data_IF_173902401937
#
_entry.id   IF_173902401937
#
_cell.length_a   1.000
_cell.length_b   1.000
_cell.length_c   1.000
_cell.angle_alpha   90.00
_cell.angle_beta   90.00
_cell.angle_gamma   90.00
#
_symmetry.space_group_name_H-M   'P 1'
#
loop_
_entity.id
_entity.type
_entity.pdbx_description
1 polymer ?
#
# COMPACT_ATOMS: atom_id res chain seq x y z
N UNK A 1 -17.58 0.30 -1.63
CA UNK A 1 -15.72 1.32 -1.30
C UNK A 1 -14.92 0.43 -0.69
N UNK A 2 -13.74 0.14 -0.91
CA UNK A 2 -12.95 -0.96 -0.53
C UNK A 2 -12.31 -1.03 0.87
N UNK A 3 -12.64 -1.50 1.51
CA UNK A 3 -12.14 -1.80 3.40
C UNK A 3 -11.85 -2.85 3.48
N UNK A 4 -10.17 -2.48 3.56
CA UNK A 4 -9.35 -3.80 3.94
C UNK A 4 -8.54 -3.70 5.80
N UNK A 5 -8.89 -4.97 6.03
CA UNK A 5 -8.32 -5.33 7.51
C UNK A 5 -7.83 -6.81 7.79
N UNK A 6 -6.90 -6.28 8.79
CA UNK A 6 -5.55 -7.18 9.01
C UNK A 6 -4.53 -7.03 8.56
N UNK A 7 -3.66 -7.77 9.42
CA UNK A 7 -1.99 -8.04 9.08
C UNK A 7 -2.03 -9.62 8.67
N UNK A 8 -1.14 -9.71 7.88
CA UNK A 8 -0.66 -11.46 7.48
C UNK A 8 1.04 -11.96 7.73
N UNK A 9 0.87 -12.52 8.42
CA UNK A 9 2.47 -13.02 7.85
C UNK A 9 2.59 -14.08 6.83
N UNK A 10 3.04 -13.67 5.89
CA UNK A 10 3.60 -14.26 4.50
C UNK A 10 5.04 -14.57 4.30
N UNK A 11 5.07 -15.53 3.28
CA UNK A 11 6.08 -15.80 2.96
C UNK A 11 6.43 -15.74 1.45
N UNK A 12 7.39 -15.50 0.82
CA UNK A 12 7.83 -15.38 -0.63
C UNK A 12 7.94 -17.03 -1.23
N UNK A 13 7.90 -17.24 -2.04
CA UNK A 13 8.00 -18.86 -2.84
C UNK A 13 9.62 -18.62 -3.46
N UNK A 14 10.64 -19.56 -3.82
CA UNK A 14 11.94 -19.05 -4.17
C UNK A 14 11.96 -18.47 -5.99
N UNK A 15 10.52 -18.16 -6.35
CA UNK A 15 10.68 -17.08 -7.46
C UNK A 15 9.90 -15.85 -7.32
N UNK A 16 9.97 -15.13 -5.97
CA UNK A 16 9.74 -14.03 -5.12
C UNK A 16 7.79 -14.00 -5.51
N UNK A 17 7.41 -14.91 -5.70
CA UNK A 17 5.74 -14.77 -5.71
C UNK A 17 5.11 -15.30 -3.99
N UNK A 18 3.87 -14.12 -4.11
CA UNK A 18 3.56 -14.15 -2.72
C UNK A 18 1.87 -14.18 -2.57
N UNK A 19 1.57 -15.29 -2.10
CA UNK A 19 0.57 -16.23 -1.63
C UNK A 19 -0.40 -15.32 -1.06
N UNK A 20 -1.71 -14.67 -1.81
CA UNK A 20 -2.98 -14.25 -1.39
C UNK A 20 -3.22 -14.14 -0.53
N UNK A 21 -3.32 -14.12 1.18
CA UNK A 21 -4.23 -14.57 2.42
C UNK A 21 -5.12 -14.66 2.20
N UNK A 22 -6.18 -15.90 1.97
CA UNK A 22 -7.46 -16.45 1.64
C UNK A 22 -8.41 -15.46 2.63
N UNK A 23 -8.23 -14.50 4.02
CA UNK A 23 -8.57 -13.64 4.47
C UNK A 23 -8.83 -12.60 3.40
N UNK A 24 -7.86 -11.95 3.25
CA UNK A 24 -7.31 -11.13 2.48
C UNK A 24 -7.71 -10.68 1.46
N UNK A 25 -8.25 -12.16 0.34
CA UNK A 25 -8.48 -12.14 -0.86
C UNK A 25 -10.53 -12.48 -0.78
N UNK A 26 -10.98 -12.68 0.19
CA UNK A 26 -12.27 -12.58 -0.04
C UNK A 26 -12.78 -11.00 0.70
N UNK A 27 -11.72 -9.91 0.72
CA UNK A 27 -12.08 -9.02 0.97
C UNK A 27 -12.00 -7.88 -0.39
N UNK A 28 -11.59 -8.77 -1.50
CA UNK A 28 -10.96 -8.18 -2.45
C UNK A 28 -11.61 -9.00 -3.52
N UNK A 29 -13.12 -9.12 -3.94
CA UNK A 29 -13.81 -10.21 -4.73
C UNK A 29 -13.56 -9.77 -6.48
N UNK A 30 -13.02 -8.70 -6.65
CA UNK A 30 -12.90 -8.60 -8.14
C UNK A 30 -11.34 -8.84 -8.38
N UNK A 31 -10.56 -9.14 -7.74
CA UNK A 31 -8.86 -9.14 -8.00
C UNK A 31 -8.46 -9.89 -8.91
N UNK A 32 -9.62 -11.03 -8.87
CA UNK A 32 -8.89 -12.15 -10.28
C UNK A 32 -8.86 -11.31 -11.31
N UNK A 33 -10.14 -10.82 -11.52
CA UNK A 33 -10.82 -10.08 -12.82
C UNK A 33 -9.72 -8.82 -13.04
N UNK A 34 -9.82 -7.75 -11.89
CA UNK A 34 -9.12 -6.36 -11.85
C UNK A 34 -7.75 -6.13 -11.73
N UNK A 35 -7.15 -7.21 -11.15
CA UNK A 35 -5.59 -6.94 -10.68
C UNK A 35 -5.66 -6.40 -9.46
N UNK A 36 -4.15 -5.61 -9.62
CA UNK A 36 -3.79 -4.87 -8.28
C UNK A 36 -2.86 -4.34 -8.65
N UNK A 37 -2.27 -2.93 -8.50
CA UNK A 37 -1.38 -2.26 -8.52
C UNK A 37 0.02 -2.17 -7.42
N UNK A 38 1.36 -2.45 -7.52
CA UNK A 38 2.18 -2.48 -6.60
C UNK A 38 3.36 -1.03 -7.01
N UNK A 39 3.49 -0.36 -6.24
CA UNK A 39 4.86 0.70 -6.21
C UNK A 39 5.13 1.01 -4.75
N UNK A 40 6.45 1.78 -4.90
CA UNK A 40 6.85 2.25 -3.70
C UNK A 40 5.93 2.81 -2.56
N UNK A 41 6.33 2.62 -1.39
CA UNK A 41 5.45 3.54 -0.52
C UNK A 41 5.87 4.97 -0.29
N UNK A 42 5.90 4.96 0.92
CA UNK A 42 6.45 6.85 1.43
C UNK A 42 7.16 6.26 2.28
N UNK A 43 7.34 5.07 3.37
CA UNK A 43 8.45 4.28 3.99
C UNK A 43 9.16 3.63 3.36
N UNK A 44 10.14 2.95 3.82
CA UNK A 44 10.83 1.90 3.13
C UNK A 44 9.91 0.49 2.63
N UNK A 45 8.83 0.36 1.93
CA UNK A 45 7.79 -0.19 1.92
C UNK A 45 7.49 -0.40 0.31
N UNK A 46 6.35 -1.46 0.46
CA UNK A 46 5.83 -1.29 -1.39
C UNK A 46 4.54 -1.36 -0.66
N UNK A 47 3.48 -0.87 -1.77
CA UNK A 47 1.90 -0.79 -1.40
C UNK A 47 1.22 -1.56 -2.57
N UNK A 48 0.54 -2.76 -1.75
CA UNK A 48 -0.24 -2.68 -3.33
C UNK A 48 -1.78 -2.46 -2.76
N UNK A 49 -2.41 -1.69 -4.47
CA UNK A 49 -3.54 -0.97 -4.60
C UNK A 49 -4.24 -2.18 -5.25
N UNK A 50 -5.93 -2.61 -4.56
CA UNK A 50 -6.56 -3.02 -5.59
C UNK A 50 -6.78 -2.14 -6.81
N UNK A 51 -7.14 -2.59 -8.33
CA UNK A 51 -7.07 -1.75 -9.74
C UNK A 51 -8.22 -0.36 -9.60
N UNK A 52 -8.93 -0.80 -8.84
CA UNK A 52 -10.15 0.03 -8.56
C UNK A 52 -9.86 1.23 -7.75
N UNK A 53 -9.05 1.22 -7.11
CA UNK A 53 -8.48 1.74 -5.96
C UNK A 53 -7.20 2.84 -6.44
N UNK A 54 -6.59 2.37 -7.17
CA UNK A 54 -5.49 2.97 -7.95
C UNK A 54 -5.94 4.14 -9.11
N UNK A 55 -6.86 3.72 -9.64
CA UNK A 55 -7.15 4.35 -10.89
C UNK A 55 -8.02 5.54 -10.42
N UNK A 56 -8.61 5.70 -9.20
CA UNK A 56 -9.46 6.50 -8.19
C UNK A 56 -8.44 7.51 -7.74
N UNK A 57 -6.96 6.82 -7.33
CA UNK A 57 -5.98 7.92 -7.12
C UNK A 57 -4.96 8.62 -8.25
N UNK A 58 -4.94 8.05 -9.42
CA UNK A 58 -4.16 8.52 -10.46
C UNK A 58 -5.66 9.51 -11.27
N UNK A 59 -7.03 9.30 -11.23
CA UNK A 59 -7.49 10.26 -11.34
C UNK A 59 -6.92 11.54 -10.84
N UNK A 60 -7.09 11.86 -9.74
CA UNK A 60 -6.61 12.52 -8.56
C UNK A 60 -5.52 13.20 -8.90
N UNK A 61 -4.38 12.48 -9.63
CA UNK A 61 -3.35 13.02 -9.57
C UNK A 61 -3.31 13.89 -11.04
N UNK A 62 -4.07 13.17 -12.48
CA UNK A 62 -3.98 13.95 -13.56
C UNK A 62 -4.56 15.04 -13.23
N UNK A 63 -5.00 15.73 -12.41
CA UNK A 63 -6.28 17.04 -12.02
C UNK A 63 -5.17 18.27 -11.54
N UNK A 64 -3.75 17.22 -11.11
CA UNK A 64 -2.99 18.17 -10.72
C UNK A 64 -2.27 18.83 -11.55
N UNK A 65 -1.73 20.26 -11.22
CA UNK A 65 -1.15 21.36 -12.30
C UNK A 65 -0.08 20.49 -12.65
N UNK A 66 0.68 20.43 -13.62
CA UNK A 66 1.45 19.80 -14.53
C UNK A 66 2.82 21.39 -14.59
N UNK A 67 2.59 22.52 -14.41
CA UNK A 67 3.33 23.54 -14.95
C UNK A 67 4.37 23.55 -13.20
N UNK A 68 3.65 22.96 -12.29
CA UNK A 68 3.85 23.21 -10.49
C UNK A 68 5.01 22.31 -10.47
N UNK A 69 5.95 22.42 -10.62
CA UNK A 69 7.26 21.43 -10.09
C UNK A 69 7.18 21.02 -8.55
N UNK A 70 6.67 21.19 -7.79
CA UNK A 70 6.26 20.09 -6.74
C UNK A 70 5.06 19.19 -6.87
N UNK A 71 4.36 19.67 -7.60
CA UNK A 71 3.07 18.34 -8.47
C UNK A 71 3.77 17.44 -9.52
N UNK A 72 4.93 17.77 -10.06
CA UNK A 72 5.84 17.13 -10.71
C UNK A 72 6.30 16.25 -9.86
N UNK A 73 7.15 16.42 -9.03
CA UNK A 73 7.98 15.96 -8.43
C UNK A 73 7.19 14.44 -7.29
N UNK A 74 5.81 15.24 -6.75
CA UNK A 74 5.16 14.14 -6.16
C UNK A 74 4.58 13.43 -6.83
N UNK A 75 3.89 13.58 -8.36
CA UNK A 75 3.42 12.52 -8.93
C UNK A 75 4.88 11.64 -9.56
N UNK A 76 5.68 12.12 -9.99
CA UNK A 76 6.98 11.05 -9.72
C UNK A 76 7.38 10.19 -8.99
N UNK A 77 7.51 10.41 -7.64
CA UNK A 77 7.86 10.36 -6.56
C UNK A 77 6.29 8.97 -6.08
N UNK A 78 5.31 10.01 -6.58
CA UNK A 78 4.64 8.59 -5.82
C UNK A 78 3.96 7.61 -6.71
N UNK A 79 4.02 7.90 -8.00
CA UNK A 79 4.34 6.42 -9.13
C UNK A 79 5.42 5.72 -9.52
N UNK A 80 6.09 6.06 -8.57
CA UNK A 80 7.51 5.18 -8.55
C UNK A 80 7.74 3.94 -8.51
N UNK A 81 7.84 2.80 -9.57
CA UNK A 81 7.96 1.68 -9.91
C UNK A 81 6.59 1.02 -9.76
N UNK A 82 5.39 1.81 -10.11
CA UNK A 82 3.82 1.61 -10.55
C UNK A 82 3.81 0.13 -11.58
N UNK A 83 3.27 -0.83 -10.91
CA UNK A 83 3.73 -2.34 -12.40
C UNK A 83 1.75 -3.05 -11.97
N UNK A 84 1.31 -3.20 -12.39
CA UNK A 84 0.10 -3.90 -12.74
C UNK A 84 0.50 -5.40 -11.82
N UNK A 85 -0.26 -6.02 -10.94
CA UNK A 85 -0.26 -7.59 -10.64
C UNK A 85 -1.38 -8.46 -10.90
N UNK A 86 -1.41 -9.69 -11.18
CA UNK A 86 -2.09 -9.99 -11.89
C UNK A 86 -1.63 -11.87 -10.98
N UNK A 87 -3.34 -12.52 -10.38
CA UNK A 87 -3.43 -13.63 -9.74
C UNK A 87 -3.31 -15.04 -10.59
N UNK A 88 -2.01 -15.61 -10.38
CA UNK A 88 -1.71 -16.83 -10.97
C UNK A 88 -2.86 -18.14 -10.58
N UNK A 89 -3.34 -19.10 -11.54
CA UNK A 89 -4.82 -19.91 -10.68
C UNK A 89 -3.82 -20.89 -9.37
N UNK A 90 -3.20 -20.29 -8.70
CA UNK A 90 -2.69 -20.66 -7.57
C UNK A 90 -3.29 -19.53 -6.74
N UNK A 91 -3.83 -18.37 -6.93
CA UNK A 91 -4.16 -17.34 -6.55
C UNK A 91 -2.66 -16.59 -5.85
N UNK A 92 -1.32 -16.67 -6.28
CA UNK A 92 -0.35 -16.04 -5.92
C UNK A 92 0.16 -14.73 -7.09
N UNK A 93 0.89 -14.07 -6.38
CA UNK A 93 0.84 -12.65 -7.03
C UNK A 93 2.89 -13.09 -7.30
N UNK A 94 3.47 -12.83 -8.21
CA UNK A 94 4.55 -12.31 -8.43
C UNK A 94 5.29 -10.93 -8.42
N UNK A 95 5.85 -10.69 -7.25
CA UNK A 95 6.34 -9.68 -6.60
C UNK A 95 7.86 -8.84 -7.74
N UNK A 96 7.01 -7.79 -8.54
CA UNK A 96 8.83 -7.37 -9.23
C UNK A 96 9.98 -6.95 -8.20
N UNK A 97 11.21 -7.70 -8.84
CA UNK A 97 12.32 -8.21 -8.28
C UNK A 97 12.88 -6.46 -7.95
N UNK A 98 13.07 -5.68 -8.79
CA UNK A 98 13.40 -4.14 -8.56
C UNK A 98 12.45 -3.63 -7.38
N UNK A 99 11.44 -4.22 -7.31
CA UNK A 99 10.72 -3.23 -6.21
C UNK A 99 10.87 -3.90 -4.83
N UNK A 100 10.90 -5.53 -4.93
CA UNK A 100 11.68 -6.17 -3.10
C UNK A 100 12.72 -5.63 -3.05
N UNK A 101 13.89 -5.55 -4.08
CA UNK A 101 15.15 -5.07 -3.84
C UNK A 101 15.00 -3.56 -3.26
N UNK A 102 13.99 -2.75 -3.91
CA UNK A 102 14.21 -1.37 -2.92
C UNK A 102 13.56 -1.62 -1.37
N UNK A 103 12.65 -2.24 -1.31
CA UNK A 103 12.01 -2.23 -0.13
C UNK A 103 12.75 -3.03 1.16
N UNK A 104 14.03 -4.44 0.02
CA UNK A 104 14.94 -5.01 1.81
C UNK A 104 13.77 -6.38 1.96
N UNK A 105 13.12 -6.48 1.18
CA UNK A 105 12.14 -7.29 1.01
C UNK A 105 13.09 -8.63 1.14
N UNK A 106 12.90 -9.35 2.00
CA UNK A 106 13.39 -10.62 2.33
C UNK A 106 12.34 -12.02 1.77
N UNK A 107 12.74 -13.35 2.60
CA UNK A 107 11.65 -14.38 2.37
C UNK A 107 10.70 -14.00 3.28
N UNK A 108 10.32 -13.57 4.68
CA UNK A 108 8.76 -13.49 5.50
C UNK A 108 8.66 -11.91 5.71
N UNK A 109 7.31 -11.65 5.19
CA UNK A 109 6.56 -10.44 4.59
C UNK A 109 6.11 -10.28 5.48
N UNK A 110 5.20 -9.23 6.21
CA UNK A 110 4.26 -8.62 6.58
C UNK A 110 3.57 -7.72 5.24
N UNK A 111 2.04 -8.16 5.51
CA UNK A 111 1.29 -7.55 5.13
C UNK A 111 0.27 -6.91 5.70
N UNK A 112 0.14 -5.85 6.02
CA UNK A 112 0.03 -4.95 7.03
C UNK A 112 -1.85 -4.06 5.64
N UNK A 113 -3.10 -4.24 5.96
CA UNK A 113 -3.92 -3.84 5.44
C UNK A 113 -4.39 -2.29 5.94
N UNK A 114 -4.37 -0.85 5.13
CA UNK A 114 -4.73 0.42 5.50
C UNK A 114 -5.36 1.05 5.00
N UNK A 115 -6.81 0.71 5.35
CA UNK A 115 -8.05 1.28 4.40
C UNK A 115 -7.86 1.11 3.20
N UNK A 116 -7.89 1.01 2.41
CA UNK A 116 -7.88 0.87 0.83
C UNK A 116 -6.66 0.23 -0.07
N UNK A 117 -5.93 0.25 0.55
CA UNK A 117 -4.34 -0.36 0.27
C UNK A 117 -3.92 -1.28 1.07
N UNK A 118 -2.79 -2.06 0.66
CA UNK A 118 -2.37 -2.83 1.65
C UNK A 118 -0.63 -2.54 1.34
N UNK A 119 -0.08 -2.11 2.75
CA UNK A 119 1.77 -1.95 2.67
C UNK A 119 2.11 -3.87 2.40
N UNK A 120 3.19 -3.97 2.18
CA UNK A 120 4.26 -4.80 2.21
C UNK A 120 5.77 -4.64 2.46
N UNK A 121 6.19 -5.50 3.57
CA UNK A 121 7.20 -4.96 3.97
C UNK A 121 7.80 -6.41 4.39
N UNK A 122 9.05 -6.00 4.22
CA UNK A 122 9.90 -7.03 5.26
C UNK A 122 9.50 -7.21 6.79
N UNK A 123 9.27 -8.80 7.22
CA UNK A 123 8.90 -8.40 8.43
C UNK A 123 9.08 -7.40 9.71
N UNK A 124 10.73 -7.98 9.79
CA UNK A 124 11.68 -7.32 10.63
C UNK A 124 11.45 -6.11 10.56
N UNK A 125 11.85 -5.22 9.48
CA UNK A 125 11.65 -3.89 9.34
C UNK A 125 10.29 -3.13 9.72
N UNK A 126 9.05 -4.35 9.54
CA UNK A 126 7.87 -3.70 9.94
C UNK A 126 7.65 -3.51 11.59
N UNK A 127 8.21 -4.75 12.21
CA UNK A 127 8.35 -4.82 13.63
C UNK A 127 9.01 -3.40 14.43
N UNK A 128 10.07 -3.40 13.64
CA UNK A 128 11.00 -1.99 13.94
C UNK A 128 9.63 -0.74 14.18
N UNK A 129 8.77 -0.78 13.10
CA UNK A 129 8.08 0.40 13.16
C UNK A 129 7.26 0.22 14.07
N UNK A 130 6.93 -0.94 14.62
CA UNK A 130 5.70 -1.10 15.94
C UNK A 130 6.61 -0.28 17.05
N UNK A 131 8.13 -0.57 17.24
CA UNK A 131 8.31 -0.24 18.84
C UNK A 131 8.75 1.28 18.48
N UNK A 132 7.95 1.81 17.35
CA UNK A 132 7.99 3.76 17.47
C UNK A 132 6.65 4.10 17.79
N UNK A 133 6.05 2.94 17.12
CA UNK A 133 4.39 3.10 17.56
C UNK A 133 3.36 3.06 19.15
N UNK A 134 3.47 4.01 19.18
CA UNK A 134 4.00 4.55 20.57
C UNK A 134 3.42 5.23 21.63
N UNK A 135 4.21 4.53 22.93
CA UNK A 135 4.13 5.31 24.45
C UNK A 135 3.47 6.72 24.14
N UNK A 136 2.87 7.04 23.04
CA UNK A 136 2.52 8.52 22.40
C UNK A 136 1.48 8.38 21.61
N UNK A 137 0.80 7.51 21.24
CA UNK A 137 -0.49 7.05 20.06
C UNK A 137 -1.27 7.78 20.48
N UNK A 138 -1.30 8.72 21.88
CA UNK A 138 -2.98 9.14 21.95
C UNK A 138 -2.62 10.84 21.60
N UNK A 139 -1.44 10.89 21.67
CA UNK A 139 -1.37 12.41 21.60
C UNK A 139 -1.18 13.19 19.66
N UNK A 140 -0.68 11.60 19.26
CA UNK A 140 -0.73 11.86 17.57
C UNK A 140 -2.34 11.42 17.12
N UNK A 141 -3.40 10.48 18.12
CA UNK A 141 -4.42 10.67 17.83
C UNK A 141 -5.01 12.30 17.73
N UNK A 142 -4.63 12.57 19.15
CA UNK A 142 -5.06 13.91 18.91
C UNK A 142 -4.84 14.93 18.40
N UNK A 143 -3.48 14.82 17.88
CA UNK A 143 -3.15 15.77 16.82
C UNK A 143 -4.11 15.93 15.30
N UNK A 144 -4.38 14.57 15.17
CA UNK A 144 -4.69 14.16 13.86
C UNK A 144 -6.13 14.72 13.90
N UNK A 145 -7.12 14.00 15.23
CA UNK A 145 -8.15 14.04 15.12
C UNK A 145 -9.24 14.99 15.32
N UNK A 146 -8.31 15.92 16.45
CA UNK A 146 -8.96 17.11 16.68
C UNK A 146 -8.25 18.75 15.43
N UNK A 147 -6.98 18.69 15.12
CA UNK A 147 -6.69 19.59 13.87
C UNK A 147 -7.58 19.53 12.99
N UNK A 148 -8.47 18.27 12.49
CA UNK A 148 -9.11 18.17 11.80
C UNK A 148 -10.77 18.93 11.62
N UNK A 149 -10.92 19.18 13.07
CA UNK A 149 -12.47 19.81 12.93
C UNK A 149 -12.45 21.44 12.88
N UNK A 150 -11.06 22.19 11.98
CA UNK A 150 -11.43 23.38 11.21
C UNK A 150 -11.93 23.59 9.97
N UNK A 151 -12.26 22.53 8.93
CA UNK A 151 -12.71 22.77 7.67
C UNK A 151 -14.00 21.75 7.57
N UNK A 152 -15.12 21.85 8.51
CA UNK A 152 -16.49 21.62 8.13
C UNK A 152 -17.56 22.30 8.21
N UNK A 153 -17.35 23.95 7.73
CA UNK A 153 -17.99 25.11 7.47
C UNK A 153 -18.06 25.82 6.32
N UNK A 154 -19.23 25.37 5.81
CA UNK A 154 -19.46 26.31 4.89
C UNK A 154 -20.04 25.84 3.87
N UNK A 155 -21.25 25.68 3.28
CA UNK A 155 -22.59 25.31 2.52
C UNK A 155 -22.35 24.28 1.49
#
# INVERSE_FOLDING_TARGET
MTHLLGEFDCKLDAKGRLMVPAALKKQLPDVEREGLVINRGFEKNLVIYPKNVWDKIVAKLSELNVYDEENRKFIRAFTRGATELTLDAAGRVLLPKSLTEYAGIGSDIMLACQLDRIEVWDKSAYEDTLDGTPANFAALAQKVMVDKKGGVDGI
#
